data_IF_637717120291
#
_entry.id   IF_637717120291
#
_cell.length_a   1.000
_cell.length_b   1.000
_cell.length_c   1.000
_cell.angle_alpha   90.00
_cell.angle_beta   90.00
_cell.angle_gamma   90.00
#
_symmetry.space_group_name_H-M   'P 1'
#
loop_
_entity.id
_entity.type
_entity.pdbx_description
1 polymer ?
#
# COMPACT_ATOMS: atom_id res chain seq x y z
N UNK A 1 2.51 -16.79 -18.75
CA UNK A 1 1.07 -16.91 -18.51
C UNK A 1 1.09 -16.40 -16.95
N UNK A 2 2.13 -16.80 -16.03
CA UNK A 2 1.85 -16.58 -14.54
C UNK A 2 1.74 -15.40 -14.27
N UNK A 3 2.34 -14.57 -14.92
CA UNK A 3 2.47 -12.88 -14.43
C UNK A 3 1.89 -12.16 -15.42
N UNK A 4 0.91 -12.09 -15.90
CA UNK A 4 0.08 -11.74 -16.75
C UNK A 4 -1.08 -11.18 -15.40
N UNK A 5 -1.69 -9.80 -15.48
CA UNK A 5 -2.80 -9.14 -14.64
C UNK A 5 -3.45 -9.54 -14.93
N UNK A 6 -4.11 -10.42 -16.60
CA UNK A 6 -5.73 -10.50 -16.58
C UNK A 6 -6.42 -11.52 -16.45
N UNK A 7 -7.36 -11.52 -16.05
CA UNK A 7 -8.13 -12.71 -15.43
C UNK A 7 -7.70 -13.92 -15.68
N UNK A 8 -7.60 -14.91 -14.67
CA UNK A 8 -7.19 -16.08 -14.99
C UNK A 8 -8.09 -17.36 -14.07
N UNK A 9 -8.60 -18.14 -14.93
CA UNK A 9 -9.79 -18.75 -14.14
C UNK A 9 -9.18 -19.52 -12.90
N UNK A 10 -8.56 -19.98 -12.39
CA UNK A 10 -7.40 -20.79 -11.27
C UNK A 10 -7.62 -19.64 -10.32
N UNK A 11 -7.12 -18.23 -10.22
CA UNK A 11 -6.88 -17.03 -9.72
C UNK A 11 -8.07 -17.22 -8.90
N UNK A 12 -9.58 -17.34 -9.96
CA UNK A 12 -10.86 -16.91 -9.06
C UNK A 12 -11.14 -18.17 -8.28
N UNK A 13 -10.72 -19.36 -8.72
CA UNK A 13 -11.16 -20.50 -7.35
C UNK A 13 -10.04 -20.29 -6.36
N UNK A 14 -8.95 -19.43 -6.08
CA UNK A 14 -8.33 -19.62 -5.11
C UNK A 14 -9.13 -18.32 -4.24
N UNK A 15 -9.41 -17.41 -4.42
CA UNK A 15 -10.38 -16.46 -4.26
C UNK A 15 -11.73 -16.58 -3.86
N UNK A 16 -12.34 -18.03 -4.30
CA UNK A 16 -13.74 -18.17 -4.08
C UNK A 16 -13.45 -18.94 -2.48
N UNK A 17 -12.44 -20.15 -2.59
CA UNK A 17 -12.38 -20.94 -1.87
C UNK A 17 -11.59 -20.33 -0.27
N UNK A 18 -10.81 -19.06 -0.85
CA UNK A 18 -10.51 -18.01 0.93
C UNK A 18 -11.66 -17.62 1.07
N UNK A 19 -12.54 -16.95 0.48
CA UNK A 19 -14.01 -16.02 0.71
C UNK A 19 -14.99 -17.62 1.54
N UNK A 20 -15.03 -18.66 1.30
CA UNK A 20 -15.97 -19.60 2.07
C UNK A 20 -15.08 -19.87 3.10
N UNK A 21 -14.01 -20.34 3.30
CA UNK A 21 -13.16 -20.69 4.76
C UNK A 21 -13.21 -18.89 5.40
N UNK A 22 -12.88 -18.10 4.97
CA UNK A 22 -12.96 -17.47 5.80
C UNK A 22 -14.28 -16.88 6.15
N UNK A 23 -15.44 -16.99 5.40
CA UNK A 23 -16.63 -17.17 6.14
C UNK A 23 -17.47 -17.62 7.28
N UNK A 24 -16.78 -19.12 7.10
CA UNK A 24 -16.97 -19.96 7.70
C UNK A 24 -16.08 -19.78 9.64
N UNK A 25 -15.09 -19.74 8.90
CA UNK A 25 -13.68 -19.53 10.53
C UNK A 25 -14.19 -18.09 11.07
N UNK A 26 -14.89 -17.05 10.66
CA UNK A 26 -15.86 -16.05 10.90
C UNK A 26 -16.97 -16.16 11.67
N UNK A 27 -17.71 -17.42 11.17
CA UNK A 27 -19.11 -17.82 11.65
C UNK A 27 -18.33 -18.49 13.32
N UNK A 28 -17.55 -19.39 12.79
CA UNK A 28 -17.37 -20.23 14.10
C UNK A 28 -16.97 -19.21 15.08
N UNK A 29 -15.69 -17.99 14.73
CA UNK A 29 -15.38 -17.47 15.67
C UNK A 29 -16.57 -16.41 16.37
N UNK A 30 -17.17 -15.87 15.82
CA UNK A 30 -18.53 -15.24 16.21
C UNK A 30 -19.52 -16.24 17.31
N UNK A 31 -19.83 -17.33 16.89
CA UNK A 31 -20.32 -18.15 17.92
C UNK A 31 -19.29 -18.39 18.99
N UNK A 32 -18.36 -19.10 18.95
CA UNK A 32 -17.12 -19.09 20.24
C UNK A 32 -17.43 -17.62 20.72
N UNK A 33 -17.11 -16.60 20.33
CA UNK A 33 -16.97 -15.75 20.83
C UNK A 33 -18.15 -14.78 21.64
N UNK A 34 -19.32 -14.99 20.90
CA UNK A 34 -20.38 -14.19 21.47
C UNK A 34 -21.44 -15.52 22.62
N UNK A 35 -21.19 -16.29 22.05
CA UNK A 35 -21.92 -17.71 23.15
C UNK A 35 -21.25 -17.91 24.18
N UNK A 36 -22.15 -17.77 25.53
CA UNK A 36 -21.41 -18.24 27.17
C UNK A 36 -21.06 -19.55 27.18
N UNK A 37 -19.70 -19.10 28.24
CA UNK A 37 -19.48 -20.79 28.47
C UNK A 37 -20.02 -21.57 28.95
N UNK A 38 -21.09 -21.44 29.37
CA UNK A 38 -22.21 -22.67 29.97
C UNK A 38 -22.53 -23.34 28.95
N UNK A 39 -23.39 -22.75 27.97
CA UNK A 39 -23.90 -22.96 26.88
C UNK A 39 -23.21 -23.84 25.87
N UNK A 40 -21.71 -23.75 25.58
CA UNK A 40 -21.06 -24.31 25.17
C UNK A 40 -20.15 -24.93 25.86
N UNK A 41 -20.26 -25.58 27.32
CA UNK A 41 -20.16 -26.37 27.74
C UNK A 41 -21.48 -27.39 27.81
N UNK A 42 -22.61 -27.33 28.49
CA UNK A 42 -23.72 -28.00 28.85
C UNK A 42 -24.32 -28.50 27.49
N UNK A 43 -24.14 -27.76 26.43
CA UNK A 43 -25.16 -28.59 25.19
C UNK A 43 -23.96 -29.05 23.92
N UNK A 44 -22.84 -28.43 23.85
CA UNK A 44 -21.94 -28.65 22.45
C UNK A 44 -20.59 -29.45 23.10
N UNK A 45 -20.52 -29.40 24.94
CA UNK A 45 -19.68 -30.32 25.31
C UNK A 45 -18.15 -29.70 25.15
N UNK A 46 -18.01 -28.54 24.75
CA UNK A 46 -16.89 -27.81 24.55
C UNK A 46 -15.94 -27.39 25.67
N UNK A 47 -15.06 -27.51 25.88
CA UNK A 47 -14.36 -27.38 27.71
C UNK A 47 -13.33 -26.98 27.86
N UNK A 48 -12.55 -26.84 26.25
CA UNK A 48 -11.13 -26.44 26.78
C UNK A 48 -10.72 -25.42 25.59
N UNK A 49 -11.48 -24.23 25.81
CA UNK A 49 -11.17 -23.21 24.65
C UNK A 49 -10.58 -22.21 25.75
N UNK A 50 -9.72 -21.17 24.57
CA UNK A 50 -8.84 -20.33 25.29
C UNK A 50 -10.18 -19.56 25.65
N UNK A 51 -9.36 -18.68 26.99
CA UNK A 51 -10.48 -17.26 27.47
C UNK A 51 -11.11 -16.44 26.59
N UNK A 52 -12.09 -16.13 26.42
CA UNK A 52 -13.05 -15.03 25.46
C UNK A 52 -12.42 -13.78 25.59
N UNK A 53 -11.23 -13.20 26.46
CA UNK A 53 -10.81 -12.24 26.80
C UNK A 53 -10.04 -11.96 25.44
N UNK A 54 -9.37 -12.82 24.37
CA UNK A 54 -8.32 -13.41 23.83
C UNK A 54 -9.57 -13.08 22.20
N UNK A 55 -10.38 -13.09 22.23
CA UNK A 55 -11.68 -12.25 21.10
C UNK A 55 -11.44 -11.13 20.83
N UNK A 56 -11.44 -10.40 22.67
CA UNK A 56 -10.64 -8.92 22.10
C UNK A 56 -9.88 -8.78 22.16
N UNK A 57 -8.89 -9.31 22.89
CA UNK A 57 -7.09 -8.49 22.77
C UNK A 57 -6.45 -9.02 21.30
N UNK A 58 -6.55 -9.90 20.29
CA UNK A 58 -6.23 -10.54 19.48
C UNK A 58 -6.29 -9.48 18.10
N UNK A 59 -7.90 -8.55 17.73
CA UNK A 59 -8.37 -7.73 16.95
C UNK A 59 -7.24 -6.26 17.80
N UNK A 60 -7.43 -5.83 18.93
CA UNK A 60 -7.10 -4.71 19.23
C UNK A 60 -5.56 -4.74 19.19
N UNK A 61 -4.75 -5.75 19.63
CA UNK A 61 -3.44 -5.77 19.48
C UNK A 61 -2.79 -5.77 17.91
N UNK A 62 -3.97 -6.64 16.99
CA UNK A 62 -3.37 -6.50 15.22
C UNK A 62 -3.82 -5.11 14.78
N UNK A 63 -4.95 -4.65 15.56
CA UNK A 63 -4.92 -3.28 14.66
C UNK A 63 -3.89 -2.28 15.61
N UNK A 64 -3.82 -2.20 16.51
CA UNK A 64 -2.39 -1.15 17.41
C UNK A 64 -1.28 -1.53 16.49
N UNK A 65 -0.46 -3.38 16.45
CA UNK A 65 0.63 -3.27 15.08
C UNK A 65 0.26 -1.93 14.16
N UNK A 66 -0.67 -2.58 13.40
CA UNK A 66 -1.41 -2.06 11.89
C UNK A 66 -0.90 -0.28 11.98
N UNK A 67 -1.74 0.16 13.15
CA UNK A 67 -1.67 1.89 13.24
C UNK A 67 -0.04 2.23 14.07
N UNK A 68 0.52 1.45 14.44
CA UNK A 68 1.95 2.00 14.92
C UNK A 68 2.62 1.57 12.98
N UNK A 69 2.83 0.78 12.53
CA UNK A 69 3.16 0.14 11.09
C UNK A 69 3.27 1.42 10.21
N UNK A 70 2.00 1.60 9.89
CA UNK A 70 1.35 2.82 9.14
C UNK A 70 1.52 3.99 9.28
N UNK A 71 1.45 4.67 10.63
CA UNK A 71 1.71 6.23 11.25
C UNK A 71 3.06 6.26 11.39
N UNK A 72 3.59 5.18 11.97
CA UNK A 72 4.84 5.39 12.60
C UNK A 72 6.06 5.09 11.81
N UNK A 73 6.28 3.95 11.51
CA UNK A 73 7.08 2.94 11.06
C UNK A 73 7.31 3.09 10.00
N UNK A 74 6.58 3.11 9.06
CA UNK A 74 6.39 3.21 7.38
C UNK A 74 6.84 4.82 7.37
N UNK A 75 6.15 5.82 7.30
CA UNK A 75 6.57 7.44 7.55
C UNK A 75 7.92 7.45 7.94
N UNK A 76 8.25 6.86 9.15
CA UNK A 76 9.80 6.82 9.65
C UNK A 76 10.65 6.23 8.35
N UNK A 77 10.49 5.44 7.90
CA UNK A 77 11.62 4.66 7.06
C UNK A 77 11.25 5.10 5.36
N UNK A 78 10.52 5.76 5.05
CA UNK A 78 10.22 6.52 4.06
C UNK A 78 11.13 8.31 3.92
N UNK A 79 11.12 8.33 5.50
CA UNK A 79 11.87 9.73 5.68
C UNK A 79 13.28 9.32 5.74
N UNK A 80 13.41 8.18 6.40
CA UNK A 80 15.01 7.75 6.62
C UNK A 80 15.39 7.47 4.91
N UNK A 81 14.89 7.16 3.85
CA UNK A 81 15.39 6.89 2.74
C UNK A 81 15.40 8.26 1.89
N UNK A 82 14.13 8.83 2.19
CA UNK A 82 14.03 10.57 1.28
C UNK A 82 15.43 10.96 1.30
N UNK A 83 16.30 11.37 0.02
CA UNK A 83 17.26 11.92 0.37
C UNK A 83 17.24 13.63 0.46
N UNK A 84 17.65 14.46 1.28
CA UNK A 84 18.17 15.92 1.76
C UNK A 84 16.99 16.40 0.01
N UNK A 85 16.65 17.73 1.25
CA UNK A 85 15.41 18.31 0.20
C UNK A 85 16.11 19.00 -0.42
N UNK A 86 17.81 19.08 -0.26
CA UNK A 86 18.63 20.38 -1.45
C UNK A 86 19.29 19.21 -2.35
N UNK A 87 18.78 18.15 -2.06
CA UNK A 87 19.68 17.09 -3.08
C UNK A 87 18.84 17.03 -4.70
N UNK A 88 19.78 17.05 -5.32
CA UNK A 88 19.97 17.44 -6.80
C UNK A 88 18.85 16.12 -7.44
N UNK A 89 19.12 14.84 -6.59
CA UNK A 89 18.64 13.88 -6.91
C UNK A 89 16.88 13.51 -7.03
N UNK A 90 16.58 14.67 -5.99
CA UNK A 90 15.04 14.90 -5.68
C UNK A 90 14.68 15.51 -6.32
N UNK A 91 15.39 16.42 -7.97
CA UNK A 91 14.87 17.26 -9.07
C UNK A 91 15.12 16.07 -9.98
N UNK A 92 15.66 15.79 -10.52
CA UNK A 92 16.58 14.62 -11.56
C UNK A 92 16.47 13.39 -11.73
N UNK A 93 16.29 11.93 -12.24
CA UNK A 93 16.77 10.86 -12.45
C UNK A 93 17.45 11.15 -13.23
N UNK A 94 18.29 9.42 -13.35
CA UNK A 94 19.04 8.72 -14.29
C UNK A 94 18.78 8.72 -15.56
N UNK A 95 17.40 8.28 -15.82
CA UNK A 95 16.26 7.96 -16.55
C UNK A 95 15.89 9.99 -17.34
N UNK A 96 16.57 10.93 -16.67
CA UNK A 96 16.45 12.37 -17.33
C UNK A 96 17.14 12.64 -18.71
N UNK A 97 16.62 13.18 -19.65
CA UNK A 97 16.85 13.39 -21.07
C UNK A 97 17.52 15.15 -21.02
N UNK A 98 18.43 15.10 -21.28
CA UNK A 98 19.22 16.29 -21.13
C UNK A 98 19.17 16.81 -22.52
N UNK A 99 19.30 17.98 -22.71
CA UNK A 99 19.62 18.77 -24.10
C UNK A 99 20.78 18.39 -24.88
N UNK A 100 20.73 17.70 -25.67
CA UNK A 100 21.85 17.50 -27.13
C UNK A 100 22.00 18.11 -28.09
N UNK A 101 22.65 18.35 -28.84
CA UNK A 101 23.05 19.32 -30.13
C UNK A 101 22.69 18.74 -31.41
N UNK A 102 21.90 19.35 -31.19
CA UNK A 102 21.06 19.22 -32.85
C UNK A 102 22.28 19.13 -34.31
N UNK A 103 21.48 18.26 -35.17
CA UNK A 103 22.16 17.93 -36.16
C UNK A 103 21.51 19.42 -36.78
N UNK A 104 22.69 19.99 -37.82
CA UNK A 104 21.86 21.44 -38.98
C UNK A 104 21.26 20.71 -39.49
N UNK A 105 20.26 21.77 -39.38
CA UNK A 105 18.87 21.39 -40.22
C UNK A 105 17.85 20.43 -40.00
N UNK A 106 18.28 19.78 -38.93
CA UNK A 106 17.66 18.55 -38.05
C UNK A 106 15.91 19.17 -36.89
N UNK A 107 15.56 18.25 -36.50
CA UNK A 107 14.08 18.40 -35.69
C UNK A 107 15.39 18.17 -34.29
N UNK A 108 15.05 18.82 -33.02
CA UNK A 108 15.82 18.23 -32.13
C UNK A 108 15.33 17.61 -31.50
N UNK A 109 16.20 16.50 -30.52
CA UNK A 109 15.45 15.34 -30.41
C UNK A 109 15.03 15.54 -28.78
N UNK A 110 13.84 14.83 -28.20
CA UNK A 110 12.94 14.70 -27.29
C UNK A 110 13.84 15.42 -25.81
N UNK A 111 13.44 16.09 -25.25
CA UNK A 111 14.03 16.34 -24.07
C UNK A 111 13.82 16.89 -22.42
N UNK A 112 13.87 16.49 -21.09
CA UNK A 112 13.12 16.98 -20.31
C UNK A 112 13.96 18.46 -20.04
N UNK A 113 13.01 19.46 -20.01
CA UNK A 113 13.71 21.10 -19.67
C UNK A 113 13.50 21.17 -17.87
N UNK A 114 14.64 21.34 -17.49
CA UNK A 114 14.26 21.93 -16.39
C UNK A 114 13.19 22.40 -15.67
N UNK A 115 13.06 21.85 -14.17
CA UNK A 115 11.67 22.31 -13.44
C UNK A 115 11.85 24.39 -13.57
N UNK A 116 12.86 24.83 -13.18
CA UNK A 116 13.60 25.97 -12.51
C UNK A 116 13.35 26.46 -14.36
N UNK A 117 13.62 26.64 -15.57
CA UNK A 117 13.04 27.34 -16.86
C UNK A 117 11.78 27.13 -17.48
N UNK A 118 11.00 25.85 -17.01
CA UNK A 118 9.26 25.72 -16.85
C UNK A 118 8.96 26.71 -15.99
N UNK A 119 9.27 27.24 -15.01
CA UNK A 119 8.21 27.77 -14.28
C UNK A 119 8.46 29.87 -14.24
N UNK A 120 10.22 29.24 -14.81
CA UNK A 120 10.74 30.86 -15.40
C UNK A 120 9.52 31.52 -16.60
N UNK A 121 9.12 30.56 -17.75
CA UNK A 121 9.00 30.75 -18.90
C UNK A 121 7.22 30.89 -18.71
N UNK A 122 6.55 30.09 -17.75
CA UNK A 122 5.59 29.62 -17.16
C UNK A 122 4.56 30.81 -16.26
N UNK A 123 5.84 31.30 -15.03
CA UNK A 123 5.22 32.03 -13.80
C UNK A 123 5.64 33.40 -14.05
N UNK A 124 7.04 33.59 -14.21
CA UNK A 124 8.03 34.18 -13.70
C UNK A 124 8.22 35.65 -15.00
N UNK A 125 7.89 35.15 -16.19
CA UNK A 125 7.96 36.14 -17.83
C UNK A 125 6.72 36.87 -17.18
N UNK A 126 6.98 37.97 -16.58
CA UNK A 126 5.94 39.10 -16.92
C UNK A 126 5.50 39.48 -17.75
N UNK A 127 4.13 39.05 -17.50
CA UNK A 127 3.33 39.83 -19.23
C UNK A 127 3.43 41.52 -18.90
N UNK A 128 4.26 41.58 -19.58
CA UNK A 128 4.26 42.73 -20.12
C UNK A 128 3.19 42.97 -21.38
N UNK A 129 1.90 43.48 -21.00
CA UNK A 129 0.93 44.67 -21.62
C UNK A 129 1.47 45.57 -22.14
#
# INVERSE_FOLDING_TARGET
>A
MEHTPAPYGPRAVYGYAMYIGSNMLFLLYMTWALVPDEVLHDYLGVTYLPSKYWAVAIPIWALTALATFAFLIYPAINMLITPDINDLRTITDKHALHWTETIPGGIPPVFDIPITEVCRTLYLRNNKL
#
